data_IF_221670177564
#
_entry.id   IF_221670177564
#
_cell.length_a   1.000
_cell.length_b   1.000
_cell.length_c   1.000
_cell.angle_alpha   90.00
_cell.angle_beta   90.00
_cell.angle_gamma   90.00
#
_symmetry.space_group_name_H-M   'P 1'
#
loop_
_entity.id
_entity.type
_entity.pdbx_description
1 polymer ?
#
# COMPACT_ATOMS: atom_id res chain seq x y z
N UNK A 1 -7.34 23.66 9.74
CA UNK A 1 -7.81 22.35 9.51
C UNK A 1 -8.46 22.05 8.02
N UNK A 2 -8.18 20.49 7.58
CA UNK A 2 -8.96 19.98 6.22
C UNK A 2 -10.31 20.00 6.89
N UNK A 3 -11.44 20.39 6.02
CA UNK A 3 -12.88 19.56 5.66
C UNK A 3 -13.21 18.21 5.60
N UNK A 4 -14.55 17.63 6.19
CA UNK A 4 -14.05 16.20 6.22
C UNK A 4 -14.40 15.16 4.72
N UNK A 5 -14.42 16.10 3.46
CA UNK A 5 -14.76 15.96 1.92
C UNK A 5 -13.52 16.34 1.85
N UNK A 6 -12.46 16.99 2.03
CA UNK A 6 -11.18 17.26 2.14
C UNK A 6 -10.30 16.22 2.53
N UNK A 7 -10.30 15.45 3.86
CA UNK A 7 -9.89 14.57 5.01
C UNK A 7 -10.45 12.80 3.75
N UNK A 8 -11.79 13.18 3.29
CA UNK A 8 -11.97 11.82 2.06
C UNK A 8 -11.43 11.82 1.28
N UNK A 9 -11.18 12.80 0.17
CA UNK A 9 -10.13 12.95 -0.40
C UNK A 9 -8.92 12.40 -0.38
N UNK A 10 -8.34 12.82 0.71
CA UNK A 10 -6.71 12.28 0.69
C UNK A 10 -6.72 11.08 1.57
N UNK A 11 -7.83 10.16 1.90
CA UNK A 11 -7.83 8.69 1.99
C UNK A 11 -7.88 8.33 0.80
N UNK A 12 -9.37 8.73 0.29
CA UNK A 12 -9.45 8.04 -1.43
C UNK A 12 -8.18 7.45 -2.39
N UNK A 13 -7.19 9.29 -2.26
CA UNK A 13 -6.13 9.43 -2.33
C UNK A 13 -4.74 7.96 -2.65
N UNK A 14 -4.91 7.70 -1.19
CA UNK A 14 -3.77 6.78 -0.67
C UNK A 14 -4.33 5.27 -0.77
N UNK A 15 -5.81 5.31 -0.69
CA UNK A 15 -6.32 3.97 -1.32
C UNK A 15 -5.71 3.95 -2.27
N UNK A 16 -5.91 4.84 -3.76
CA UNK A 16 -5.61 4.18 -5.12
C UNK A 16 -4.06 4.23 -5.26
N UNK A 17 -3.63 4.46 -4.30
CA UNK A 17 -1.86 4.63 -4.39
C UNK A 17 -1.60 2.92 -3.51
N UNK A 18 -2.28 2.91 -2.69
CA UNK A 18 -1.74 1.55 -2.17
C UNK A 18 -2.59 0.29 -2.72
N UNK A 19 -3.67 0.30 -3.40
CA UNK A 19 -4.33 -0.41 -4.98
C UNK A 19 -3.47 -0.75 -5.91
N UNK A 20 -3.12 0.15 -6.43
CA UNK A 20 -1.53 0.40 -7.39
C UNK A 20 -0.80 -0.50 -7.14
N UNK A 21 -0.10 -0.24 -6.16
CA UNK A 21 1.22 -0.75 -5.47
C UNK A 21 0.81 -2.43 -5.67
N UNK A 22 -0.59 -3.06 -4.71
CA UNK A 22 -1.11 -3.79 -5.26
C UNK A 22 -1.08 -4.59 -6.30
N UNK A 23 -1.72 -4.11 -7.18
CA UNK A 23 -2.06 -4.61 -8.71
C UNK A 23 -0.80 -4.97 -9.68
N UNK A 24 0.26 -3.90 -9.23
CA UNK A 24 1.48 -4.28 -10.00
C UNK A 24 2.17 -5.36 -9.08
N UNK A 25 2.14 -5.39 -8.00
CA UNK A 25 2.89 -6.37 -6.97
C UNK A 25 2.19 -7.85 -7.79
N UNK A 26 0.88 -8.01 -8.02
CA UNK A 26 0.31 -9.13 -9.07
C UNK A 26 1.03 -9.57 -10.31
N UNK A 27 0.89 -8.47 -10.87
CA UNK A 27 1.68 -8.58 -12.27
C UNK A 27 3.35 -9.47 -11.97
N UNK A 28 3.64 -8.46 -10.93
CA UNK A 28 5.22 -9.01 -11.15
C UNK A 28 5.82 -10.58 -10.73
N UNK A 29 4.49 -10.81 -9.76
CA UNK A 29 4.05 -12.50 -9.23
C UNK A 29 4.03 -13.43 -10.48
N UNK A 30 2.81 -12.44 -11.37
CA UNK A 30 2.43 -13.31 -12.61
C UNK A 30 3.41 -13.66 -13.67
N UNK A 31 4.44 -12.50 -13.67
CA UNK A 31 5.43 -12.43 -15.00
C UNK A 31 6.47 -13.64 -14.16
N UNK A 32 6.52 -13.66 -13.05
CA UNK A 32 7.42 -14.85 -12.67
C UNK A 32 6.87 -16.36 -12.40
N UNK A 33 5.39 -17.09 -13.13
CA UNK A 33 4.95 -17.58 -13.10
C UNK A 33 4.35 -18.00 -11.16
N UNK A 34 4.40 -16.82 -10.80
CA UNK A 34 3.80 -17.70 -9.16
C UNK A 34 2.82 -18.05 -9.03
N UNK A 35 2.11 -18.61 -8.16
CA UNK A 35 0.68 -18.85 -7.98
C UNK A 35 -0.08 -17.14 -7.17
N UNK A 36 -1.25 -16.94 -8.10
CA UNK A 36 -1.61 -15.84 -7.57
C UNK A 36 -1.54 -15.70 -6.36
N UNK A 37 -1.64 -14.71 -5.64
CA UNK A 37 -1.31 -14.18 -4.22
C UNK A 37 -3.11 -13.96 -3.93
N UNK A 38 -3.81 -14.51 -3.00
CA UNK A 38 -5.49 -14.19 -2.63
C UNK A 38 -5.48 -12.97 -1.99
N UNK A 39 -4.33 -12.62 -0.96
CA UNK A 39 -5.00 -11.22 -0.33
C UNK A 39 -3.31 -10.32 -0.39
N UNK A 40 -3.52 -9.05 -0.48
CA UNK A 40 -2.50 -8.30 -0.63
C UNK A 40 -1.30 -8.28 0.22
N UNK A 41 -1.72 -8.74 1.60
CA UNK A 41 -0.89 -9.38 2.55
C UNK A 41 0.00 -10.38 1.73
N UNK A 42 -0.39 -11.92 1.37
CA UNK A 42 0.18 -12.23 0.46
C UNK A 42 0.80 -12.27 -0.62
N UNK A 43 0.48 -11.23 -1.31
CA UNK A 43 1.03 -10.68 -2.61
C UNK A 43 2.80 -10.31 -1.96
N UNK A 44 2.38 -9.35 -1.03
CA UNK A 44 4.31 -8.55 -0.84
C UNK A 44 4.88 -9.59 0.43
N UNK A 45 3.70 -10.36 0.77
CA UNK A 45 5.46 -11.29 1.31
C UNK A 45 5.56 -12.35 0.19
N UNK A 46 5.27 -12.49 -0.63
CA UNK A 46 5.49 -13.65 -2.10
C UNK A 46 6.62 -12.99 -2.53
N UNK A 47 6.84 -11.78 -2.65
CA UNK A 47 7.28 -10.36 -3.53
C UNK A 47 9.09 -10.34 -3.07
N UNK A 48 8.67 -10.80 -0.89
CA UNK A 48 9.83 -10.68 -0.62
C UNK A 48 10.48 -12.05 -0.89
N UNK A 49 9.45 -13.14 -0.56
CA UNK A 49 10.20 -14.61 -0.79
C UNK A 49 10.96 -14.74 -1.84
N UNK A 50 10.66 -14.04 -3.19
CA UNK A 50 11.22 -13.81 -4.71
C UNK A 50 12.09 -13.20 -4.79
N UNK A 51 12.65 -12.57 -3.50
CA UNK A 51 13.53 -11.35 -3.79
C UNK A 51 13.53 -9.99 -4.44
N UNK A 52 12.11 -9.65 -4.90
CA UNK A 52 11.64 -8.21 -5.24
C UNK A 52 11.91 -7.44 -4.21
N UNK A 53 11.26 -7.73 -3.31
CA UNK A 53 11.66 -6.92 -2.06
C UNK A 53 12.62 -7.36 -1.31
N UNK A 54 13.02 -6.42 -0.30
CA UNK A 54 13.87 -6.63 0.54
C UNK A 54 12.63 -7.36 1.96
N UNK A 55 13.12 -8.51 2.43
CA UNK A 55 12.68 -9.32 3.70
C UNK A 55 12.24 -7.90 5.13
N UNK A 56 12.94 -7.26 5.28
CA UNK A 56 12.26 -5.77 6.47
C UNK A 56 11.78 -5.17 5.26
N UNK A 57 11.28 -4.47 4.57
CA UNK A 57 10.27 -4.09 4.18
C UNK A 57 8.68 -4.65 4.20
N UNK A 58 8.89 -5.75 4.91
CA UNK A 58 7.66 -6.78 5.15
C UNK A 58 6.66 -5.81 5.81
N UNK A 59 7.35 -5.76 7.22
CA UNK A 59 6.26 -5.20 8.16
C UNK A 59 5.93 -3.60 7.69
N UNK A 60 6.65 -2.88 6.56
CA UNK A 60 6.06 -1.42 6.42
C UNK A 60 5.19 -1.73 5.12
N UNK A 61 5.57 -2.77 4.81
CA UNK A 61 3.77 -3.13 3.49
C UNK A 61 2.64 -3.73 4.01
N UNK A 62 2.63 -4.44 4.68
CA UNK A 62 1.60 -4.63 5.87
C UNK A 62 1.17 -3.74 6.78
N UNK A 63 1.79 -2.22 7.38
CA UNK A 63 1.14 -1.83 7.39
C UNK A 63 0.47 -0.50 6.53
N UNK A 64 1.01 -0.61 5.60
CA UNK A 64 -0.06 0.37 4.56
C UNK A 64 -1.27 -0.32 3.99
N UNK A 65 -0.70 -1.93 4.12
CA UNK A 65 -2.48 -2.50 3.44
C UNK A 65 -3.00 -2.48 4.52
N UNK A 66 -2.65 -2.69 6.01
CA UNK A 66 -3.59 -2.42 6.78
C UNK A 66 -4.32 -1.18 7.08
N UNK A 67 -3.76 -0.10 6.77
CA UNK A 67 -4.16 1.45 6.64
C UNK A 67 -5.54 1.48 5.77
N UNK A 68 -4.62 0.64 3.94
CA UNK A 68 -5.97 0.86 3.40
C UNK A 68 -7.52 -0.46 3.80
N UNK A 69 -6.66 -1.32 4.29
CA UNK A 69 -8.49 -2.10 5.12
C UNK A 69 -9.02 -1.30 5.38
N UNK A 70 -8.61 -0.40 6.86
CA UNK A 70 -9.31 0.30 7.40
C UNK A 70 -9.85 1.25 6.56
N UNK A 71 -9.62 1.88 5.36
CA UNK A 71 -9.77 3.44 4.49
C UNK A 71 -11.36 2.29 4.08
N UNK A 72 -10.93 1.57 3.35
CA UNK A 72 -12.32 0.83 2.45
C UNK A 72 -13.33 0.38 3.56
N UNK A 73 -12.89 -0.56 5.13
CA UNK A 73 -14.21 -1.02 5.47
C UNK A 73 -14.17 -0.43 6.78
N UNK A 74 -13.96 0.82 7.33
CA UNK A 74 -14.08 0.90 8.65
C UNK A 74 -13.44 2.54 9.19
N UNK A 75 -13.67 3.23 7.79
CA UNK A 75 -13.46 4.44 7.59
C UNK A 75 -13.59 5.65 8.64
N UNK A 76 -14.92 5.23 9.59
CA UNK A 76 -15.54 5.83 10.85
C UNK A 76 -14.47 6.10 11.95
N UNK A 77 -13.50 4.98 11.65
CA UNK A 77 -12.61 4.80 12.65
C UNK A 77 -11.20 5.43 12.70
N UNK A 78 -10.93 5.94 11.84
CA UNK A 78 -10.07 6.28 11.11
C UNK A 78 -9.23 7.48 11.57
N UNK A 79 -8.45 7.85 12.56
CA UNK A 79 -7.68 8.69 13.15
C UNK A 79 -7.08 9.90 12.01
N UNK A 80 -7.47 10.79 11.40
CA UNK A 80 -6.88 11.71 10.34
C UNK A 80 -5.55 12.34 10.73
N UNK A 81 -5.70 12.71 12.34
CA UNK A 81 -4.84 13.12 12.22
C UNK A 81 -3.24 12.25 12.36
N UNK A 82 -3.38 10.93 12.70
CA UNK A 82 -2.30 10.47 12.55
C UNK A 82 -1.52 9.57 10.96
N UNK A 83 -3.08 10.21 10.32
CA UNK A 83 -3.16 10.06 8.64
C UNK A 83 -1.91 11.18 7.97
N UNK A 84 -2.65 12.47 8.37
CA UNK A 84 -2.01 13.32 8.05
C UNK A 84 -0.57 13.86 8.48
N UNK A 85 -0.33 12.97 9.55
CA UNK A 85 1.07 13.35 10.41
C UNK A 85 2.03 12.36 9.61
N UNK A 86 1.11 11.38 8.42
CA UNK A 86 1.84 10.53 7.93
C UNK A 86 2.20 10.41 7.21
N UNK A 87 1.43 11.34 6.24
CA UNK A 87 1.76 12.06 4.85
C UNK A 87 2.81 13.43 5.16
N UNK A 88 2.44 13.79 5.96
CA UNK A 88 3.26 15.14 6.04
C UNK A 88 4.81 14.85 6.38
N UNK A 89 5.27 13.62 7.40
CA UNK A 89 6.51 13.22 7.12
C UNK A 89 6.73 11.96 5.99
N UNK A 90 6.10 12.13 4.98
CA UNK A 90 6.27 11.17 3.49
C UNK A 90 6.85 9.73 3.92
N UNK A 91 5.94 9.50 4.62
CA UNK A 91 5.85 7.76 4.98
C UNK A 91 5.39 6.87 4.64
N UNK A 92 4.65 7.60 2.88
CA UNK A 92 4.12 6.60 1.99
C UNK A 92 4.97 6.55 0.59
N UNK A 93 6.17 7.50 0.56
CA UNK A 93 6.85 7.67 -0.52
C UNK A 93 7.32 6.35 -0.68
N UNK A 94 7.85 5.51 0.35
CA UNK A 94 8.30 4.26 -0.99
C UNK A 94 7.17 3.56 -1.40
N UNK A 95 5.66 3.55 -1.04
CA UNK A 95 4.76 3.25 -2.33
C UNK A 95 5.17 3.57 -3.52
N UNK A 96 5.26 4.99 -3.62
CA UNK A 96 5.64 5.74 -4.96
C UNK A 96 6.72 5.14 -5.63
N UNK A 97 7.92 5.13 -4.93
CA UNK A 97 9.68 4.87 -4.92
C UNK A 97 8.64 3.03 -5.82
N UNK A 98 8.21 2.26 -4.99
CA UNK A 98 8.12 0.81 -6.01
C UNK A 98 6.99 0.77 -6.73
N UNK A 99 5.91 1.79 -7.06
CA UNK A 99 5.27 2.32 -8.34
C UNK A 99 6.06 2.59 -9.43
N UNK A 100 7.29 3.31 -9.32
CA UNK A 100 8.04 3.98 -10.43
C UNK A 100 8.95 2.78 -11.03
N UNK A 101 9.06 1.89 -9.92
CA UNK A 101 10.43 0.95 -10.71
C UNK A 101 9.88 0.16 -11.82
N UNK A 102 10.47 -0.44 -13.01
CA UNK A 102 10.37 -0.98 -14.24
C UNK A 102 9.85 -2.13 -13.86
N UNK A 103 8.81 -2.68 -14.68
CA UNK A 103 8.04 -4.38 -14.99
C UNK A 103 8.80 -4.72 -15.66
N UNK A 104 10.35 -5.49 -15.56
CA UNK A 104 11.31 -6.40 -15.74
C UNK A 104 10.65 -7.38 -16.20
#
# INVERSE_FOLDING_TARGET
ALTSLEQSGVLHALQVLIENAIGKGKQLLKAQNQPLAISAYDTFKALCETGVLDPNELAMWNAVIGLRNRIVHDCMKIDMAQVLALIAAERHGFVVQFLLRPVS
#
